data_IF_612390362356
#
_entry.id   IF_612390362356
#
_cell.length_a   1.000
_cell.length_b   1.000
_cell.length_c   1.000
_cell.angle_alpha   90.00
_cell.angle_beta   90.00
_cell.angle_gamma   90.00
#
_symmetry.space_group_name_H-M   'P 1'
#
loop_
_entity.id
_entity.type
_entity.pdbx_description
1 polymer ?
#
# COMPACT_ATOMS: atom_id res chain seq x y z
N UNK A 1 7.52 5.59 -5.80
CA UNK A 1 6.26 6.37 -5.72
C UNK A 1 5.49 5.11 -5.96
N UNK A 2 4.90 4.70 -7.37
CA UNK A 2 4.40 3.07 -7.12
C UNK A 2 4.95 2.02 -6.28
N UNK A 3 5.86 1.93 -6.00
CA UNK A 3 6.63 1.14 -5.37
C UNK A 3 6.61 0.83 -3.28
N UNK A 4 6.30 1.95 -3.36
CA UNK A 4 6.08 2.72 -1.61
C UNK A 4 4.50 2.21 -1.75
N UNK A 5 3.78 2.59 -2.37
CA UNK A 5 1.91 2.29 -2.42
C UNK A 5 2.26 0.52 -2.07
N UNK A 6 2.75 -0.02 -2.95
CA UNK A 6 2.88 -1.34 -3.18
C UNK A 6 2.87 -2.16 -1.82
N UNK A 7 3.97 -1.31 -1.18
CA UNK A 7 4.68 -1.46 -0.37
C UNK A 7 4.19 -0.93 1.24
N UNK A 8 3.41 -0.10 1.40
CA UNK A 8 2.38 0.28 2.23
C UNK A 8 0.91 -0.64 2.26
N UNK A 9 0.58 -1.33 0.80
CA UNK A 9 -0.43 -2.50 0.55
C UNK A 9 -0.25 -3.61 1.09
N UNK A 10 0.97 -4.04 1.03
CA UNK A 10 1.57 -5.42 1.39
C UNK A 10 1.73 -5.51 2.94
N UNK A 11 1.72 -4.01 3.81
CA UNK A 11 1.34 -4.51 5.23
C UNK A 11 0.22 -4.54 5.93
N UNK A 12 -0.99 -5.13 5.19
CA UNK A 12 -2.72 -5.13 4.99
C UNK A 12 -3.04 -6.39 4.15
N UNK A 13 -2.34 -6.90 3.05
CA UNK A 13 -2.98 -7.72 2.49
C UNK A 13 -1.52 -9.00 2.42
N UNK A 14 -0.46 -8.84 2.69
CA UNK A 14 0.56 -9.73 2.49
C UNK A 14 0.62 -11.27 3.08
N UNK A 15 0.97 -11.92 2.80
CA UNK A 15 1.50 -12.86 3.04
C UNK A 15 2.15 -12.77 4.65
N UNK A 16 2.40 -13.25 5.42
CA UNK A 16 2.98 -12.76 6.93
C UNK A 16 3.93 -14.17 6.70
N UNK A 17 3.87 -15.61 6.29
CA UNK A 17 4.98 -16.12 5.45
C UNK A 17 6.02 -15.97 4.88
N UNK A 18 5.62 -14.86 4.11
CA UNK A 18 5.91 -14.35 2.89
C UNK A 18 7.13 -13.27 3.42
N UNK A 19 6.64 -12.13 3.97
CA UNK A 19 7.16 -11.26 4.53
C UNK A 19 7.66 -11.32 5.88
N UNK A 20 7.89 -12.35 6.53
CA UNK A 20 8.67 -12.29 7.69
C UNK A 20 8.40 -11.50 8.73
N UNK A 21 7.65 -10.64 8.64
CA UNK A 21 6.73 -10.02 9.96
C UNK A 21 5.45 -10.15 10.23
N UNK A 22 4.79 -9.47 10.88
CA UNK A 22 3.59 -9.16 11.42
C UNK A 22 2.76 -7.83 10.33
N UNK A 23 1.66 -8.02 9.91
CA UNK A 23 1.25 -7.34 9.21
C UNK A 23 0.62 -6.20 10.07
N UNK A 24 0.52 -5.07 9.37
CA UNK A 24 0.23 -3.72 10.06
C UNK A 24 0.95 -3.05 10.70
N UNK A 25 2.48 -3.24 10.43
CA UNK A 25 3.59 -3.30 11.29
C UNK A 25 3.69 -0.89 11.07
N UNK A 26 2.90 -0.41 10.22
CA UNK A 26 3.03 1.09 10.08
C UNK A 26 2.23 1.35 10.81
N UNK A 27 0.59 1.19 10.93
CA UNK A 27 -0.33 1.26 12.03
C UNK A 27 0.26 1.15 13.55
N UNK A 28 1.03 0.08 14.00
CA UNK A 28 1.57 0.20 15.12
C UNK A 28 2.88 1.21 15.75
N UNK A 29 3.41 2.14 14.74
CA UNK A 29 4.33 2.80 14.39
C UNK A 29 3.59 3.92 14.38
N UNK A 30 2.17 4.34 14.24
CA UNK A 30 1.18 5.21 14.38
C UNK A 30 1.33 5.64 12.91
N UNK A 31 2.17 5.18 12.32
CA UNK A 31 1.87 6.05 10.29
C UNK A 31 0.91 5.88 9.88
N UNK A 32 0.18 6.98 9.36
CA UNK A 32 -1.03 6.82 8.36
C UNK A 32 -0.43 6.90 6.67
N UNK A 33 -0.76 5.78 6.37
CA UNK A 33 -0.43 5.43 4.89
C UNK A 33 -1.43 5.45 3.55
N UNK A 34 -1.08 5.05 2.40
CA UNK A 34 -2.73 5.58 1.14
C UNK A 34 -3.41 4.76 1.62
N UNK A 35 -3.64 3.07 1.95
CA UNK A 35 -4.95 2.46 2.48
C UNK A 35 -5.33 3.11 3.53
N UNK A 36 -4.81 3.40 4.57
CA UNK A 36 -4.96 4.32 5.71
C UNK A 36 -6.21 5.62 5.19
N UNK A 37 -5.28 6.31 4.40
CA UNK A 37 -6.27 7.49 4.17
C UNK A 37 -7.31 7.25 3.21
N UNK A 38 -7.79 6.27 2.73
CA UNK A 38 -8.71 5.75 1.94
C UNK A 38 -9.91 5.28 2.68
N UNK A 39 -9.42 4.93 3.65
CA UNK A 39 -10.34 3.83 4.50
C UNK A 39 -11.04 4.57 5.50
N UNK A 40 -10.33 5.53 6.08
CA UNK A 40 -10.63 6.55 7.16
C UNK A 40 -11.83 7.56 6.19
N UNK A 41 -11.77 8.24 4.68
CA UNK A 41 -12.84 9.01 4.33
C UNK A 41 -14.37 8.52 4.62
N UNK A 42 -14.48 6.82 4.83
CA UNK A 42 -15.64 6.35 5.20
C UNK A 42 -15.94 5.97 6.59
N UNK A 43 -14.79 6.05 7.44
CA UNK A 43 -15.02 5.26 8.79
C UNK A 43 -14.28 6.40 9.62
N UNK A 44 -14.56 7.27 9.74
CA UNK A 44 -13.84 9.03 10.58
C UNK A 44 -14.87 8.33 12.03
N UNK A 45 -15.66 7.79 12.05
CA UNK A 45 -16.48 7.19 13.67
C UNK A 45 -15.42 5.97 14.43
N UNK A 46 -14.77 5.45 14.01
CA UNK A 46 -14.35 4.41 14.22
C UNK A 46 -13.01 4.63 15.40
N UNK A 47 -12.83 4.42 16.63
CA UNK A 47 -12.28 4.87 17.39
C UNK A 47 -10.69 4.67 17.47
N UNK A 48 -10.31 3.55 16.48
CA UNK A 48 -8.79 3.25 16.44
C UNK A 48 -8.95 4.84 15.33
N UNK A 49 -9.29 4.65 14.57
CA UNK A 49 -8.98 5.63 13.77
C UNK A 49 -8.41 7.14 14.63
N UNK A 50 -9.77 7.94 15.22
CA UNK A 50 -9.66 8.87 15.79
C UNK A 50 -8.18 9.00 16.43
N UNK A 51 -8.08 7.85 17.30
CA UNK A 51 -6.66 7.75 18.27
C UNK A 51 -5.31 8.24 16.97
N UNK A 52 -5.69 7.28 15.77
CA UNK A 52 -4.41 7.92 14.97
C UNK A 52 -4.55 8.75 14.37
N UNK A 53 -5.07 9.70 14.03
CA UNK A 53 -5.84 11.13 13.79
C UNK A 53 -4.70 11.77 14.49
N UNK A 54 -5.19 11.35 15.91
CA UNK A 54 -4.93 12.51 16.94
C UNK A 54 -3.33 12.32 16.97
N UNK A 55 -2.22 11.51 16.36
CA UNK A 55 -0.91 11.29 16.56
C UNK A 55 -0.55 10.18 17.48
N UNK A 56 -1.78 9.18 18.23
CA UNK A 56 -1.44 8.29 19.24
C UNK A 56 -1.34 7.12 18.22
N UNK A 57 -0.40 6.12 19.17
CA UNK A 57 -0.50 4.81 18.41
C UNK A 57 -1.13 3.80 18.97
N UNK A 58 -1.79 2.71 18.02
CA UNK A 58 -2.11 1.40 18.71
C UNK A 58 -1.58 0.86 19.18
N UNK A 59 -1.37 0.64 20.71
CA UNK A 59 -0.64 -0.54 21.47
C UNK A 59 -1.15 -1.50 22.08
N UNK A 60 -2.51 -2.25 21.24
CA UNK A 60 -3.21 -3.18 21.82
C UNK A 60 -3.13 -4.07 20.56
N UNK A 61 -2.56 -5.12 19.93
CA UNK A 61 -2.14 -6.38 19.49
C UNK A 61 -3.74 -6.79 18.62
N UNK A 62 -4.29 -6.90 19.57
CA UNK A 62 -5.96 -7.26 18.95
C UNK A 62 -6.63 -6.47 17.89
N UNK A 63 -6.11 -5.14 18.26
CA UNK A 63 -7.09 -3.55 18.25
C UNK A 63 -6.25 -3.84 16.21
N UNK A 64 -5.03 -3.73 16.47
CA UNK A 64 -4.28 -4.00 15.31
C UNK A 64 -4.69 -4.77 14.52
N UNK A 65 -4.99 -6.28 14.67
CA UNK A 65 -5.11 -7.16 14.01
C UNK A 65 -6.43 -6.96 13.45
N UNK A 66 -7.51 -6.23 13.73
CA UNK A 66 -8.95 -6.29 13.87
C UNK A 66 -8.76 -5.03 12.73
N UNK A 67 -8.15 -3.86 12.98
CA UNK A 67 -8.07 -2.81 12.07
C UNK A 67 -7.49 -3.04 10.50
N UNK A 68 -6.47 -3.73 10.56
CA UNK A 68 -5.53 -4.50 9.31
C UNK A 68 -6.71 -5.34 8.54
N UNK A 69 -7.64 -5.71 9.24
CA UNK A 69 -8.52 -6.96 8.55
C UNK A 69 -9.97 -5.86 7.96
N UNK A 70 -10.28 -4.86 8.71
CA UNK A 70 -10.84 -4.37 7.97
C UNK A 70 -10.57 -3.44 7.07
N UNK A 71 -9.33 -2.72 6.79
CA UNK A 71 -8.60 -2.27 6.03
C UNK A 71 -8.70 -3.26 4.87
N UNK A 72 -8.03 -4.23 5.09
CA UNK A 72 -7.99 -5.59 3.69
C UNK A 72 -9.02 -5.80 3.17
N UNK A 73 -10.02 -5.87 3.65
CA UNK A 73 -11.06 -6.35 3.06
C UNK A 73 -12.09 -4.71 2.50
N UNK A 74 -11.99 -3.64 2.85
CA UNK A 74 -12.19 -2.21 2.24
C UNK A 74 -12.05 -1.95 0.53
N UNK A 75 -12.88 -1.07 0.31
CA UNK A 75 -12.13 -0.57 -1.09
C UNK A 75 -10.87 -0.01 -1.07
N UNK A 76 -10.68 0.25 -0.13
CA UNK A 76 -9.19 1.18 -0.39
C UNK A 76 -7.91 0.87 -0.52
N UNK A 77 -7.80 -1.07 -0.33
CA UNK A 77 -6.88 -1.25 -1.00
C UNK A 77 -7.42 -1.49 -2.30
N UNK A 78 -8.15 -1.22 -3.38
CA UNK A 78 -7.77 -1.13 -4.62
C UNK A 78 -8.09 0.12 -4.78
N UNK A 79 -8.09 1.21 -4.07
CA UNK A 79 -8.06 2.01 -4.61
C UNK A 79 -6.17 2.74 -4.44
N UNK A 80 -5.59 2.48 -3.41
CA UNK A 80 -4.51 2.48 -3.46
C UNK A 80 -4.02 1.63 -4.32
N UNK A 81 -4.31 0.57 -5.16
CA UNK A 81 -3.44 0.04 -6.19
C UNK A 81 -3.79 0.29 -7.49
N UNK A 82 -4.82 1.45 -7.38
CA UNK A 82 -4.93 2.09 -8.57
C UNK A 82 -4.29 2.87 -8.85
N UNK A 83 -4.00 4.05 -7.53
CA UNK A 83 -3.17 4.75 -7.58
C UNK A 83 -1.50 4.44 -8.19
N UNK A 84 -0.88 3.36 -7.43
CA UNK A 84 -0.10 2.84 -7.89
C UNK A 84 0.18 2.39 -9.12
N UNK A 85 -0.68 2.03 -10.05
CA UNK A 85 -1.11 1.60 -11.79
C UNK A 85 -0.80 2.59 -12.08
N UNK A 86 -1.42 3.57 -11.77
CA UNK A 86 -1.69 4.92 -12.51
C UNK A 86 -0.07 5.82 -12.59
N UNK A 87 0.54 5.51 -11.35
CA UNK A 87 2.36 5.87 -11.33
C UNK A 87 2.80 5.24 -12.18
N UNK A 88 2.74 3.83 -12.47
CA UNK A 88 3.58 3.10 -13.30
C UNK A 88 3.40 3.61 -14.71
N UNK A 89 2.06 3.53 -14.87
CA UNK A 89 1.25 3.87 -16.43
C UNK A 89 2.37 5.24 -16.77
N UNK A 90 2.01 6.33 -15.69
CA UNK A 90 3.20 7.62 -15.79
C UNK A 90 4.51 6.63 -16.22
N UNK A 91 4.88 6.37 -15.79
CA UNK A 91 6.76 6.09 -15.29
C UNK A 91 6.89 5.41 -16.54
N UNK A 92 6.23 4.73 -17.51
CA UNK A 92 5.92 4.12 -18.89
C UNK A 92 6.20 5.25 -19.64
N UNK A 93 5.31 5.90 -19.73
CA UNK A 93 5.14 6.50 -20.75
C UNK A 93 6.10 7.69 -20.87
N UNK A 94 7.24 8.06 -19.51
CA UNK A 94 8.02 8.89 -19.86
C UNK A 94 9.19 7.97 -20.23
N UNK A 95 9.32 6.78 -20.77
CA UNK A 95 10.38 5.81 -21.34
C UNK A 95 9.96 5.98 -22.59
N UNK A 96 8.76 6.30 -23.54
CA UNK A 96 8.51 6.30 -25.09
C UNK A 96 9.29 6.73 -25.90
N UNK A 97 9.41 8.11 -25.77
CA UNK A 97 10.34 9.21 -25.85
C UNK A 97 11.68 8.68 -26.48
N UNK A 98 12.22 7.38 -26.01
CA UNK A 98 13.55 6.82 -26.13
C UNK A 98 13.57 5.37 -26.94
N UNK A 99 14.75 5.63 -27.57
CA UNK A 99 15.04 4.59 -28.80
C UNK A 99 14.95 3.18 -27.94
N UNK A 100 13.89 2.48 -28.70
CA UNK A 100 14.27 0.70 -28.52
C UNK A 100 15.73 0.34 -28.35
N UNK A 101 16.01 0.03 -26.95
CA UNK A 101 16.98 -0.79 -26.29
C UNK A 101 16.39 -2.00 -25.35
N UNK A 102 17.91 -2.42 -24.96
CA UNK A 102 17.87 -3.48 -23.64
C UNK A 102 17.56 -2.89 -22.50
N UNK A 103 17.96 -1.67 -22.27
CA UNK A 103 17.97 -1.11 -21.23
C UNK A 103 16.39 -0.55 -20.89
N UNK A 104 15.94 0.10 -22.18
CA UNK A 104 14.54 0.66 -21.95
C UNK A 104 13.29 -0.52 -21.62
N UNK A 105 13.35 -1.80 -22.29
CA UNK A 105 12.54 -2.70 -22.17
C UNK A 105 12.86 -3.43 -20.77
N UNK A 106 14.13 -3.35 -20.07
CA UNK A 106 14.72 -3.44 -18.80
C UNK A 106 13.83 -2.86 -17.78
N UNK A 107 13.73 -1.22 -17.97
CA UNK A 107 13.11 -0.63 -16.64
C UNK A 107 11.78 -0.59 -17.33
N UNK A 108 10.74 -0.85 -18.26
CA UNK A 108 9.47 -1.12 -18.41
C UNK A 108 9.26 -2.39 -17.66
N UNK A 109 10.16 -3.71 -17.60
CA UNK A 109 9.87 -5.24 -17.16
C UNK A 109 9.94 -4.67 -15.65
N UNK A 110 10.73 -3.55 -15.31
CA UNK A 110 11.03 -3.66 -13.86
C UNK A 110 9.76 -2.86 -12.91
N UNK A 111 8.83 -2.01 -14.15
CA UNK A 111 7.74 -1.20 -13.82
C UNK A 111 6.63 -2.28 -13.26
N UNK A 112 6.16 -3.18 -13.94
CA UNK A 112 5.43 -4.15 -14.62
C UNK A 112 5.84 -4.95 -13.52
N UNK A 113 6.89 -5.78 -12.56
CA UNK A 113 7.42 -6.54 -11.68
C UNK A 113 7.08 -5.82 -10.24
N UNK A 114 7.08 -4.06 -10.12
CA UNK A 114 6.29 -3.48 -9.02
C UNK A 114 4.86 -3.73 -8.86
N UNK A 115 4.03 -3.81 -9.77
CA UNK A 115 2.99 -4.16 -9.63
C UNK A 115 2.17 -5.90 -9.40
N UNK A 116 3.48 -6.63 -10.16
CA UNK A 116 3.19 -8.03 -9.86
C UNK A 116 3.81 -8.33 -8.61
N UNK A 117 3.93 -8.03 -7.71
CA UNK A 117 5.03 -8.23 -6.24
C UNK A 117 4.12 -9.12 -5.34
N UNK A 118 2.68 -8.86 -6.05
CA UNK A 118 1.69 -9.95 -5.22
C UNK A 118 1.49 -10.98 -5.70
N UNK A 119 2.13 -11.87 -6.10
CA UNK A 119 1.87 -13.41 -6.49
C UNK A 119 2.76 -14.36 -5.85
#
# INVERSE_FOLDING_TARGET
MAFQIIDDVLDYVGDESKVGKPLGGDLRQGLITLPVLYYIQNHLENPSIIRLLDGKCITEDEEITSLVKEIAVSDAIGKSLNDAHDLVLQAQSCLVSFPESQEKQTLLALTEYIIERNK
#
